data_IF_398758179529
#
_entry.id   IF_398758179529
#
_cell.length_a   1.000
_cell.length_b   1.000
_cell.length_c   1.000
_cell.angle_alpha   90.00
_cell.angle_beta   90.00
_cell.angle_gamma   90.00
#
_symmetry.space_group_name_H-M   'P 1'
#
loop_
_entity.id
_entity.type
_entity.pdbx_description
1 polymer ?
#
# COMPACT_ATOMS: atom_id res chain seq x y z
N UNK A 1 -36.47 -11.88 -4.32
CA UNK A 1 -35.02 -11.44 -4.57
C UNK A 1 -34.21 -11.96 -5.13
N UNK A 2 -33.76 -11.39 -6.32
CA UNK A 2 -33.97 -12.08 -7.43
C UNK A 2 -31.87 -13.23 -7.42
N UNK A 3 -31.96 -14.49 -7.28
CA UNK A 3 -30.48 -15.15 -7.39
C UNK A 3 -30.00 -15.40 -8.87
N UNK A 4 -30.86 -15.27 -9.48
CA UNK A 4 -30.51 -14.98 -11.03
C UNK A 4 -29.11 -13.51 -11.54
N UNK A 5 -29.57 -12.82 -10.28
CA UNK A 5 -28.78 -11.16 -10.71
C UNK A 5 -27.83 -11.23 -10.17
N UNK A 6 -27.56 -11.88 -8.95
CA UNK A 6 -26.22 -11.96 -8.33
C UNK A 6 -25.40 -12.91 -8.93
N UNK A 7 -25.66 -14.44 -9.73
CA UNK A 7 -24.75 -15.01 -10.72
C UNK A 7 -24.37 -14.15 -12.05
N UNK A 8 -25.07 -13.41 -12.52
CA UNK A 8 -24.78 -12.55 -13.87
C UNK A 8 -24.21 -11.36 -13.42
N UNK A 9 -23.61 -11.01 -12.10
CA UNK A 9 -23.16 -9.90 -11.62
C UNK A 9 -21.86 -10.28 -11.39
N UNK A 10 -21.48 -11.36 -10.82
CA UNK A 10 -20.20 -12.30 -10.20
C UNK A 10 -19.91 -12.59 -11.81
N UNK A 11 -20.13 -13.24 -12.08
CA UNK A 11 -19.62 -13.67 -13.51
C UNK A 11 -19.00 -12.47 -14.92
N UNK A 12 -19.61 -11.64 -14.78
CA UNK A 12 -19.55 -9.92 -15.38
C UNK A 12 -18.37 -9.82 -14.70
N UNK A 13 -18.41 -9.48 -13.12
CA UNK A 13 -17.24 -9.24 -12.21
C UNK A 13 -16.02 -9.98 -12.33
N UNK A 14 -16.20 -10.78 -12.17
CA UNK A 14 -15.00 -12.49 -12.82
C UNK A 14 -14.42 -12.33 -14.25
N UNK A 15 -15.00 -12.09 -14.92
CA UNK A 15 -14.84 -11.68 -16.46
C UNK A 15 -13.70 -10.78 -16.68
N UNK A 16 -14.20 -9.67 -15.97
CA UNK A 16 -13.38 -8.42 -16.12
C UNK A 16 -12.11 -8.09 -14.82
N UNK A 17 -12.15 -9.17 -13.93
CA UNK A 17 -11.18 -9.13 -13.25
C UNK A 17 -10.00 -9.67 -13.79
N UNK A 18 -10.57 -11.22 -14.60
CA UNK A 18 -9.35 -11.68 -15.50
C UNK A 18 -9.03 -11.48 -16.69
N UNK A 19 -9.93 -10.48 -17.60
CA UNK A 19 -9.53 -9.56 -18.66
C UNK A 19 -8.57 -8.65 -18.20
N UNK A 20 -8.29 -7.86 -16.88
CA UNK A 20 -7.64 -7.23 -16.50
C UNK A 20 -6.87 -7.34 -16.41
N UNK A 21 -6.65 -8.47 -15.76
CA UNK A 21 -5.55 -9.34 -15.03
C UNK A 21 -4.21 -9.51 -16.29
N UNK A 22 -4.95 -9.98 -16.79
CA UNK A 22 -4.72 -10.89 -18.41
C UNK A 22 -3.79 -9.78 -18.96
N UNK A 23 -4.44 -8.31 -19.44
CA UNK A 23 -3.95 -7.21 -20.26
C UNK A 23 -2.75 -6.42 -19.44
N UNK A 24 -3.02 -6.50 -17.76
CA UNK A 24 -1.76 -5.91 -17.28
C UNK A 24 -0.66 -6.81 -17.70
N UNK A 25 -1.00 -8.42 -17.59
CA UNK A 25 0.56 -9.14 -17.37
C UNK A 25 1.21 -9.03 -19.07
N UNK A 26 0.28 -8.71 -19.97
CA UNK A 26 0.61 -8.69 -21.46
C UNK A 26 1.50 -7.02 -21.35
N UNK A 27 0.81 -5.76 -20.68
CA UNK A 27 1.20 -4.91 -20.94
C UNK A 27 2.57 -4.72 -20.05
N UNK A 28 2.87 -5.35 -19.14
CA UNK A 28 4.07 -5.54 -17.89
C UNK A 28 5.20 -6.62 -18.93
N UNK A 29 4.99 -7.30 -19.69
CA UNK A 29 5.97 -8.44 -20.33
C UNK A 29 6.62 -7.23 -21.12
N UNK A 30 5.21 -6.81 -22.29
CA UNK A 30 5.67 -5.69 -23.06
C UNK A 30 7.23 -4.41 -22.54
N UNK A 31 6.32 -4.13 -21.77
CA UNK A 31 7.41 -2.73 -20.66
C UNK A 31 8.84 -3.84 -20.35
N UNK A 32 8.79 -4.76 -20.01
CA UNK A 32 9.90 -5.61 -18.94
C UNK A 32 11.29 -5.95 -20.47
N UNK A 33 10.50 -6.32 -21.37
CA UNK A 33 10.96 -6.50 -22.67
C UNK A 33 12.23 -4.75 -23.68
N UNK A 34 11.27 -3.91 -23.08
CA UNK A 34 11.83 -2.68 -23.61
C UNK A 34 13.07 -2.05 -22.47
N UNK A 35 12.40 -2.56 -21.34
CA UNK A 35 13.42 -1.75 -20.26
C UNK A 35 14.96 -3.00 -20.53
N UNK A 36 15.01 -3.96 -20.64
CA UNK A 36 15.97 -4.78 -20.62
C UNK A 36 17.05 -4.12 -22.10
N UNK A 37 16.53 -3.66 -22.88
CA UNK A 37 17.32 -3.52 -24.18
C UNK A 37 17.89 -2.06 -23.84
N UNK A 38 17.56 -1.25 -22.65
CA UNK A 38 18.04 0.20 -22.43
C UNK A 38 19.68 0.00 -22.50
N UNK A 39 20.45 0.53 -22.85
CA UNK A 39 21.85 0.65 -22.15
C UNK A 39 22.13 2.21 -22.18
N UNK A 40 22.10 2.41 -20.67
CA UNK A 40 22.19 3.96 -20.55
C UNK A 40 22.80 4.31 -18.96
N UNK A 41 23.19 4.81 -18.22
CA UNK A 41 23.73 5.47 -17.13
C UNK A 41 22.59 6.20 -16.14
N UNK A 42 21.38 6.82 -17.21
CA UNK A 42 20.54 7.38 -16.19
C UNK A 42 19.07 6.04 -15.99
N UNK A 43 19.32 5.25 -16.13
CA UNK A 43 17.73 4.17 -15.48
C UNK A 43 16.61 4.94 -14.83
N UNK A 44 17.09 5.38 -13.43
CA UNK A 44 16.42 6.15 -12.56
C UNK A 44 15.65 6.91 -13.44
N UNK A 45 15.42 7.64 -14.01
CA UNK A 45 14.45 8.57 -14.36
C UNK A 45 13.82 7.99 -15.35
N UNK A 46 14.12 7.37 -16.57
CA UNK A 46 13.88 6.09 -17.27
C UNK A 46 12.86 5.08 -16.70
N UNK A 47 13.18 4.69 -15.82
CA UNK A 47 12.25 3.89 -15.15
C UNK A 47 11.13 4.23 -14.27
N UNK A 48 11.55 5.77 -13.43
CA UNK A 48 10.24 6.53 -13.29
C UNK A 48 9.16 6.51 -14.09
N UNK A 49 9.89 7.14 -15.47
CA UNK A 49 8.70 7.66 -16.51
C UNK A 49 7.97 6.65 -17.03
N UNK A 50 8.68 4.89 -17.17
CA UNK A 50 8.24 4.12 -17.48
C UNK A 50 7.01 3.53 -16.10
N UNK A 51 7.58 3.77 -15.07
CA UNK A 51 6.35 3.65 -13.71
C UNK A 51 4.94 4.44 -14.05
N UNK A 52 5.22 5.78 -14.44
CA UNK A 52 4.34 6.72 -14.53
C UNK A 52 3.14 6.30 -15.42
N UNK A 53 4.15 6.08 -16.79
CA UNK A 53 3.70 5.74 -18.19
C UNK A 53 2.69 4.54 -17.75
N UNK A 54 3.22 3.12 -17.10
CA UNK A 54 2.43 2.11 -16.67
C UNK A 54 1.02 2.64 -15.95
N UNK A 55 1.04 3.24 -14.87
CA UNK A 55 0.04 3.92 -14.28
C UNK A 55 -0.98 5.15 -15.13
N UNK A 56 -0.18 5.37 -16.01
CA UNK A 56 -1.41 6.08 -16.53
C UNK A 56 -2.12 5.28 -17.78
N UNK A 57 -1.59 4.81 -18.79
CA UNK A 57 -1.83 3.69 -19.19
C UNK A 57 -2.89 3.10 -18.73
N UNK A 58 -2.35 1.97 -17.76
CA UNK A 58 -3.73 1.59 -16.88
C UNK A 58 -4.83 2.46 -16.07
N UNK A 59 -4.78 3.44 -16.01
CA UNK A 59 -5.82 4.58 -15.25
C UNK A 59 -6.61 4.67 -16.82
N UNK A 60 -6.50 5.05 -17.97
CA UNK A 60 -6.94 5.32 -19.46
C UNK A 60 -7.68 4.42 -19.36
N UNK A 61 -7.12 2.83 -19.34
CA UNK A 61 -8.11 1.74 -19.72
C UNK A 61 -8.85 1.25 -18.54
N UNK A 62 -9.72 2.69 -17.60
CA UNK A 62 -9.95 2.02 -16.28
C UNK A 62 -10.09 0.72 -15.85
N UNK A 63 -8.79 0.07 -15.51
CA UNK A 63 -8.35 -1.04 -14.85
C UNK A 63 -7.85 -0.35 -13.90
N UNK A 64 -7.74 -1.56 -12.74
CA UNK A 64 -7.38 -0.95 -11.30
C UNK A 64 -5.90 -0.66 -11.62
N UNK A 65 -5.09 0.70 -11.55
CA UNK A 65 -3.60 0.94 -12.45
C UNK A 65 -3.02 0.54 -11.15
N UNK A 66 -3.64 0.15 -9.96
CA UNK A 66 -2.69 -0.22 -8.78
C UNK A 66 -2.26 -2.09 -9.30
N UNK A 67 -3.19 -2.32 -9.43
CA UNK A 67 -2.85 -4.07 -9.82
C UNK A 67 -2.50 -3.50 -10.98
N UNK A 68 -2.14 -2.96 -11.60
CA UNK A 68 -1.04 -3.25 -12.86
C UNK A 68 0.53 -3.22 -12.62
N UNK A 69 0.97 -2.10 -11.97
CA UNK A 69 1.87 -1.59 -11.14
C UNK A 69 2.42 -2.72 -9.88
N UNK A 70 1.69 -3.71 -9.06
CA UNK A 70 1.53 -4.63 -8.54
C UNK A 70 2.23 -5.79 -9.38
N UNK A 71 1.56 -6.27 -10.35
CA UNK A 71 1.25 -7.46 -11.06
C UNK A 71 2.45 -7.26 -11.92
N UNK A 72 3.49 -5.99 -12.49
CA UNK A 72 4.56 -5.31 -12.53
C UNK A 72 6.07 -5.87 -11.79
N UNK A 73 5.67 -5.56 -10.99
CA UNK A 73 6.83 -5.74 -9.48
C UNK A 73 6.66 -6.87 -9.07
N UNK A 74 5.71 -7.92 -9.47
CA UNK A 74 5.28 -9.02 -8.89
C UNK A 74 6.08 -10.02 -9.78
N UNK A 75 6.18 -9.68 -11.27
CA UNK A 75 6.31 -10.51 -12.75
C UNK A 75 8.50 -10.31 -12.47
N UNK A 76 8.68 -8.80 -12.11
CA UNK A 76 10.22 -8.32 -12.34
C UNK A 76 10.90 -9.11 -11.14
N UNK A 77 10.67 -9.67 -9.82
CA UNK A 77 10.91 -10.12 -8.64
C UNK A 77 11.03 -12.03 -8.88
N UNK A 78 10.01 -12.14 -9.90
CA UNK A 78 9.60 -13.74 -9.78
C UNK A 78 9.32 -14.15 -11.26
N UNK A 79 10.34 -13.54 -12.04
CA UNK A 79 10.18 -13.23 -14.25
C UNK A 79 10.63 -15.29 -13.80
N UNK A 80 11.58 -15.73 -13.32
CA UNK A 80 11.92 -17.52 -13.61
C UNK A 80 10.26 -18.06 -13.38
N UNK A 81 9.49 -17.86 -12.65
CA UNK A 81 8.42 -18.71 -12.01
C UNK A 81 7.03 -18.37 -12.68
N UNK A 82 6.97 -16.90 -13.18
CA UNK A 82 5.79 -16.69 -14.32
C UNK A 82 6.23 -16.47 -15.24
N UNK A 83 7.39 -16.46 -16.03
CA UNK A 83 7.03 -16.42 -17.30
C UNK A 83 7.12 -18.35 -17.77
N UNK A 84 6.23 -17.82 -18.80
CA UNK A 84 6.18 -19.63 -19.43
C UNK A 84 7.51 -19.35 -20.24
N UNK A 85 8.01 -21.09 -20.24
CA UNK A 85 9.20 -21.51 -20.48
C UNK A 85 9.78 -20.75 -21.64
N UNK A 86 8.49 -20.75 -22.33
CA UNK A 86 9.21 -20.17 -24.23
C UNK A 86 9.87 -18.53 -23.93
N UNK A 87 9.30 -17.79 -22.83
CA UNK A 87 10.07 -16.54 -23.03
C UNK A 87 11.44 -16.17 -22.07
N UNK A 88 11.96 -17.31 -21.41
CA UNK A 88 12.44 -16.57 -20.92
C UNK A 88 14.06 -16.79 -21.22
N UNK A 89 14.09 -17.60 -23.13
CA UNK A 89 14.72 -17.38 -24.05
C UNK A 89 15.36 -15.94 -24.48
N UNK A 90 14.12 -15.39 -24.12
CA UNK A 90 14.17 -13.96 -24.74
C UNK A 90 14.78 -12.70 -23.29
N UNK A 91 14.72 -13.21 -22.57
CA UNK A 91 15.20 -12.23 -21.05
C UNK A 91 16.29 -12.53 -20.41
N UNK A 92 17.41 -11.50 -20.11
CA UNK A 92 19.04 -11.91 -19.58
C UNK A 92 18.89 -11.89 -18.20
N UNK A 93 18.70 -12.92 -17.73
CA UNK A 93 18.93 -12.99 -16.33
C UNK A 93 19.47 -11.74 -15.44
N UNK A 94 20.60 -11.42 -15.76
CA UNK A 94 21.61 -10.24 -15.23
C UNK A 94 21.04 -8.99 -15.28
N UNK A 95 20.54 -8.50 -16.19
CA UNK A 95 19.33 -7.41 -16.79
C UNK A 95 18.11 -7.06 -15.92
N UNK A 96 17.99 -8.52 -15.61
CA UNK A 96 16.29 -8.09 -14.89
C UNK A 96 16.60 -8.43 -14.04
N UNK A 97 17.99 -8.53 -13.01
CA UNK A 97 18.23 -8.64 -11.41
C UNK A 97 18.55 -7.02 -11.63
N UNK A 98 18.96 -6.51 -12.57
CA UNK A 98 19.82 -5.15 -12.08
C UNK A 98 18.77 -3.96 -12.72
N UNK A 99 17.52 -4.33 -12.75
CA UNK A 99 16.54 -3.27 -13.10
C UNK A 99 15.19 -3.47 -11.99
N UNK A 100 15.27 -4.79 -11.40
CA UNK A 100 14.85 -4.99 -10.24
C UNK A 100 15.80 -4.50 -8.82
N UNK A 101 17.00 -4.44 -9.00
CA UNK A 101 17.38 -3.63 -7.37
C UNK A 101 17.19 -2.46 -7.78
N UNK A 102 16.99 -1.77 -9.15
CA UNK A 102 16.94 -0.06 -9.29
C UNK A 102 15.07 0.12 -8.92
N UNK A 103 14.61 -0.67 -9.08
CA UNK A 103 12.81 -0.66 -8.49
C UNK A 103 13.04 -0.73 -7.63
N UNK A 104 13.44 -1.68 -6.53
CA UNK A 104 13.45 -1.74 -5.41
C UNK A 104 14.06 -0.72 -4.58
N UNK A 105 14.75 0.17 -5.38
CA UNK A 105 15.91 0.86 -4.66
C UNK A 105 14.75 2.40 -4.68
N UNK A 106 14.34 2.37 -6.02
CA UNK A 106 13.43 3.74 -6.31
C UNK A 106 12.18 3.76 -5.16
N UNK A 107 11.84 2.66 -5.13
CA UNK A 107 10.56 2.26 -4.52
C UNK A 107 11.00 2.94 -3.09
N UNK A 108 11.52 1.88 -2.43
CA UNK A 108 11.98 2.02 -0.80
C UNK A 108 12.21 4.19 -0.70
N UNK A 109 13.05 4.41 -1.78
CA UNK A 109 13.67 5.76 -1.79
C UNK A 109 12.37 6.74 -1.58
N UNK A 110 11.36 6.95 -2.73
CA UNK A 110 10.60 7.36 -3.01
C UNK A 110 9.09 7.24 -1.69
N UNK A 111 8.90 6.10 -0.99
CA UNK A 111 7.90 5.20 0.14
C UNK A 111 8.39 6.34 1.12
N UNK A 112 9.72 6.27 1.51
CA UNK A 112 9.94 7.30 2.05
C UNK A 112 9.51 8.51 2.25
N UNK A 113 9.96 9.02 1.04
CA UNK A 113 10.13 10.68 0.90
C UNK A 113 8.63 11.17 0.83
N UNK A 114 7.39 9.77 0.40
CA UNK A 114 5.88 10.22 0.32
C UNK A 114 5.46 10.10 2.04
N UNK A 115 5.84 9.35 2.42
CA UNK A 115 5.51 9.09 3.71
C UNK A 115 6.02 10.52 5.11
N UNK A 116 7.67 10.62 4.36
CA UNK A 116 7.81 11.93 5.29
C UNK A 116 6.58 13.33 4.79
N UNK A 117 7.02 13.72 3.70
CA UNK A 117 5.91 14.88 2.97
C UNK A 117 4.56 14.60 3.33
N UNK A 118 4.09 13.53 3.54
CA UNK A 118 2.73 13.48 3.71
C UNK A 118 2.59 13.58 5.15
N UNK A 119 3.08 13.24 6.58
CA UNK A 119 3.24 13.66 7.34
C UNK A 119 3.94 15.10 7.68
N UNK A 120 4.52 15.69 7.32
CA UNK A 120 4.58 17.06 7.35
C UNK A 120 3.53 17.93 6.67
N UNK A 121 2.56 17.56 5.56
CA UNK A 121 1.53 18.37 4.96
C UNK A 121 0.17 18.23 5.96
N UNK A 122 0.26 16.55 6.58
CA UNK A 122 -0.65 16.36 7.14
C UNK A 122 -0.77 17.56 8.72
N UNK A 123 0.66 17.20 9.44
CA UNK A 123 0.63 18.27 10.36
C UNK A 123 0.40 19.47 10.41
N UNK A 124 0.43 20.45 9.23
CA UNK A 124 0.41 21.25 8.83
C UNK A 124 -0.77 21.57 8.69
N UNK A 125 -1.63 20.78 7.79
CA UNK A 125 -3.40 21.04 8.01
C UNK A 125 -4.37 20.77 9.43
N UNK A 126 -3.60 20.56 10.13
CA UNK A 126 -4.58 19.94 11.75
C UNK A 126 -4.54 20.89 12.13
N UNK A 127 -6.13 21.19 12.80
CA UNK A 127 -6.29 22.39 13.33
C UNK A 127 -6.76 22.61 14.58
N UNK A 128 -5.66 22.35 15.88
CA UNK A 128 -5.37 22.67 16.88
C UNK A 128 -6.13 22.85 17.76
N UNK A 129 -7.02 23.60 17.61
CA UNK A 129 -8.46 24.30 18.22
C UNK A 129 -9.32 23.44 18.79
N UNK A 130 -9.26 22.52 18.04
CA UNK A 130 -10.52 21.21 17.94
C UNK A 130 -9.82 20.31 18.82
N UNK A 131 -8.51 20.06 19.36
CA UNK A 131 -8.30 19.31 19.99
C UNK A 131 -8.85 19.30 21.40
N UNK A 132 -8.50 20.49 21.63
CA UNK A 132 -9.07 21.09 23.27
C UNK A 132 -10.07 20.67 23.67
N UNK A 133 -11.41 20.52 22.40
CA UNK A 133 -12.49 19.71 23.14
C UNK A 133 -12.36 18.31 24.08
N UNK A 134 -12.98 18.22 24.92
CA UNK A 134 -13.22 17.67 25.99
C UNK A 134 -14.16 16.06 25.51
N UNK A 135 -15.34 16.34 24.53
CA UNK A 135 -15.80 15.63 23.71
C UNK A 135 -15.35 14.82 22.32
N UNK A 136 -14.28 15.56 21.85
CA UNK A 136 -13.44 14.89 20.75
C UNK A 136 -12.24 13.80 21.59
N UNK A 137 -11.68 13.98 22.29
CA UNK A 137 -11.27 13.15 23.42
C UNK A 137 -12.00 11.75 23.51
N UNK A 138 -12.53 12.11 24.35
CA UNK A 138 -13.68 10.67 24.44
C UNK A 138 -14.20 9.61 22.96
N UNK A 139 -14.84 10.42 22.36
CA UNK A 139 -15.37 10.00 21.03
C UNK A 139 -14.08 8.75 20.03
N UNK A 140 -12.80 10.27 20.55
CA UNK A 140 -11.42 9.30 19.95
C UNK A 140 -10.95 8.00 20.65
N UNK A 141 -11.21 8.25 21.86
CA UNK A 141 -10.65 6.90 22.58
C UNK A 141 -11.49 5.69 22.40
N UNK A 142 -12.94 6.08 22.02
CA UNK A 142 -13.70 5.33 22.03
C UNK A 142 -13.31 4.30 20.19
N UNK A 143 -13.16 5.47 19.22
CA UNK A 143 -12.99 4.75 18.23
C UNK A 143 -11.39 3.79 18.13
N UNK A 144 -10.43 4.49 18.72
CA UNK A 144 -9.42 3.38 18.96
C UNK A 144 -9.71 2.28 19.19
N UNK A 145 -10.53 2.57 20.85
CA UNK A 145 -10.80 1.03 21.42
C UNK A 145 -11.22 0.26 20.31
N UNK A 146 -12.44 0.55 19.54
CA UNK A 146 -13.15 -0.55 18.63
C UNK A 146 -11.96 -0.99 17.74
N UNK A 147 -11.34 0.29 17.23
CA UNK A 147 -10.17 -0.52 15.95
C UNK A 147 -9.12 -1.42 16.31
N UNK A 148 -9.06 -1.18 17.50
CA UNK A 148 -7.82 -2.48 18.34
C UNK A 148 -9.10 -3.42 18.61
N UNK A 149 -9.96 -3.64 19.12
CA UNK A 149 -10.53 -4.57 19.28
C UNK A 149 -11.37 -5.22 18.09
N UNK A 150 -11.84 -4.82 17.19
CA UNK A 150 -12.47 -5.54 15.71
C UNK A 150 -10.64 -5.91 15.21
N UNK A 151 -9.43 -5.56 15.28
CA UNK A 151 -8.34 -5.97 14.71
C UNK A 151 -7.50 -7.31 15.49
N UNK A 152 -8.03 -7.12 16.37
CA UNK A 152 -7.41 -8.25 17.35
C UNK A 152 -8.58 -9.52 17.16
N UNK A 153 -9.52 -9.30 17.08
CA UNK A 153 -10.76 -10.17 16.93
C UNK A 153 -10.27 -11.09 15.55
N UNK A 154 -9.60 -10.00 14.37
CA UNK A 154 -9.45 -10.27 12.76
C UNK A 154 -8.25 -11.49 13.09
N UNK A 155 -7.30 -11.01 13.88
CA UNK A 155 -6.09 -11.71 13.90
C UNK A 155 -6.36 -13.21 15.01
N UNK A 156 -7.26 -13.05 15.98
CA UNK A 156 -7.45 -14.04 16.49
C UNK A 156 -8.03 -15.37 15.31
N UNK A 157 -8.76 -14.84 15.08
CA UNK A 157 -9.87 -16.08 14.35
C UNK A 157 -8.56 -16.28 13.08
N UNK A 158 -7.68 -15.51 12.28
CA UNK A 158 -6.79 -16.07 11.34
C UNK A 158 -5.62 -16.78 11.74
N UNK A 159 -5.17 -15.94 12.80
CA UNK A 159 -3.45 -16.06 13.09
C UNK A 159 -3.41 -17.47 14.72
N UNK A 160 -3.89 -18.57 14.88
CA UNK A 160 -3.91 -18.97 16.63
C UNK A 160 -2.71 -18.89 17.35
N UNK A 161 -1.62 -18.66 16.91
CA UNK A 161 -0.48 -18.37 16.99
C UNK A 161 0.84 -17.27 16.94
N UNK A 162 1.32 -16.44 17.67
CA UNK A 162 1.77 -15.64 17.79
C UNK A 162 1.20 -14.56 17.88
N UNK A 163 0.66 -13.87 18.71
CA UNK A 163 -0.78 -12.88 18.75
C UNK A 163 0.30 -11.66 19.14
N UNK A 164 1.13 -11.61 19.58
CA UNK A 164 2.24 -10.52 20.37
C UNK A 164 2.96 -9.58 20.22
N UNK A 165 3.77 -9.85 18.77
CA UNK A 165 4.50 -8.92 17.93
C UNK A 165 3.77 -8.18 16.66
N UNK A 166 2.63 -9.54 16.07
CA UNK A 166 1.90 -8.75 14.95
C UNK A 166 1.08 -7.51 14.89
N UNK A 167 0.35 -7.73 16.09
CA UNK A 167 -0.52 -6.69 16.16
C UNK A 167 -0.70 -5.21 16.25
N UNK A 168 1.04 -5.02 16.91
CA UNK A 168 1.31 -3.74 17.12
C UNK A 168 2.38 -3.04 15.75
N UNK A 169 2.90 -4.35 15.02
CA UNK A 169 3.76 -3.45 14.25
C UNK A 169 3.44 -3.46 12.63
N UNK A 170 2.31 -3.27 12.66
CA UNK A 170 1.55 -2.91 11.32
C UNK A 170 0.64 -2.07 11.09
N UNK A 171 0.63 -0.78 12.05
CA UNK A 171 -0.54 0.20 11.84
C UNK A 171 0.40 1.03 10.82
N UNK A 172 -0.45 0.93 9.19
CA UNK A 172 -0.36 1.28 8.29
C UNK A 172 -0.47 2.69 8.16
N UNK A 173 -0.16 3.64 8.99
CA UNK A 173 -0.81 4.72 9.28
C UNK A 173 -1.39 5.84 8.24
N UNK A 174 -0.17 6.09 6.98
CA UNK A 174 -0.63 6.67 5.90
C UNK A 174 -2.26 6.30 4.84
N UNK A 175 -2.15 5.23 4.66
CA UNK A 175 -3.62 4.44 4.12
C UNK A 175 -4.48 4.92 4.70
N UNK A 176 -4.76 4.84 6.48
CA UNK A 176 -6.06 5.15 6.92
C UNK A 176 -6.42 6.59 7.12
N UNK A 177 -4.99 7.50 7.29
CA UNK A 177 -5.37 9.26 6.66
C UNK A 177 -5.94 9.21 5.56
N UNK A 178 -5.28 8.84 4.65
CA UNK A 178 -5.67 8.58 3.11
C UNK A 178 -7.25 8.83 2.74
N UNK A 179 -7.36 7.40 2.98
CA UNK A 179 -8.66 6.90 3.52
C UNK A 179 -9.99 8.37 4.11
N UNK A 180 -9.19 8.69 5.24
CA UNK A 180 -10.44 9.93 5.65
C UNK A 180 -10.34 10.80 5.40
N UNK A 181 -9.42 11.33 4.54
CA UNK A 181 -9.17 12.84 2.97
C UNK A 181 -10.49 12.37 2.34
N UNK A 182 -10.21 10.75 1.77
CA UNK A 182 -10.94 10.74 0.65
C UNK A 182 -12.36 10.90 1.16
N UNK A 183 -12.74 10.68 2.58
CA UNK A 183 -14.15 11.17 2.81
C UNK A 183 -14.98 12.49 1.84
N UNK A 184 -16.37 12.43 1.21
CA UNK A 184 -16.66 13.25 1.01
C UNK A 184 -17.19 14.17 2.33
N UNK A 185 -17.27 15.64 1.78
CA UNK A 185 -17.48 16.21 2.99
C UNK A 185 -18.84 16.38 3.41
N UNK A 186 -20.08 15.77 2.16
CA UNK A 186 -21.46 16.17 2.49
C UNK A 186 -21.70 14.15 3.31
N UNK A 187 -20.84 13.43 3.95
CA UNK A 187 -21.04 12.42 4.48
C UNK A 187 -20.46 12.97 6.20
N UNK A 188 -19.65 14.42 6.21
CA UNK A 188 -19.37 13.95 7.46
C UNK A 188 -20.49 15.01 8.05
N UNK A 189 -20.97 14.15 8.68
CA UNK A 189 -22.20 14.75 9.37
C UNK A 189 -21.60 15.43 10.42
N UNK A 190 -22.85 16.60 11.02
CA UNK A 190 -22.29 17.70 12.27
C UNK A 190 -21.99 16.89 13.79
N UNK A 191 -22.08 15.72 13.58
CA UNK A 191 -21.76 15.25 15.11
C UNK A 191 -20.03 14.76 14.91
N UNK A 192 -19.55 14.68 13.96
CA UNK A 192 -18.02 13.66 13.94
C UNK A 192 -17.27 15.26 13.32
N UNK A 193 -16.83 15.82 14.36
CA UNK A 193 -16.01 17.01 14.62
C UNK A 193 -15.12 16.22 13.62
N UNK A 194 -14.30 17.11 12.72
CA UNK A 194 -12.94 16.82 11.70
C UNK A 194 -11.77 16.38 12.85
N UNK A 195 -11.53 17.21 13.99
CA UNK A 195 -11.49 17.00 15.02
C UNK A 195 -11.23 15.87 15.79
N UNK A 196 -12.06 14.79 15.65
CA UNK A 196 -12.04 13.41 16.64
C UNK A 196 -10.98 12.51 15.56
N UNK A 197 -10.83 12.48 14.11
CA UNK A 197 -10.36 11.74 13.34
C UNK A 197 -9.07 12.11 13.26
N UNK A 198 -8.54 13.14 13.53
CA UNK A 198 -7.62 13.90 13.21
C UNK A 198 -6.53 13.67 14.48
N UNK A 199 -7.39 14.12 15.82
CA UNK A 199 -6.45 13.22 16.96
C UNK A 199 -6.68 11.71 16.81
N UNK A 200 -7.54 10.84 16.55
CA UNK A 200 -7.19 9.33 16.48
C UNK A 200 -5.88 9.14 15.63
N UNK A 201 -5.63 10.02 14.33
CA UNK A 201 -4.89 9.53 13.67
C UNK A 201 -3.44 10.07 14.28
N UNK A 202 -3.18 11.31 14.63
CA UNK A 202 -2.26 11.66 15.59
C UNK A 202 -1.53 10.58 16.80
N UNK A 203 -2.68 10.05 17.72
CA UNK A 203 -2.65 8.91 18.61
C UNK A 203 -2.14 7.62 17.80
N UNK A 204 -2.14 7.14 17.39
CA UNK A 204 -2.13 5.58 16.59
C UNK A 204 -0.69 6.36 15.62
N UNK A 205 -0.19 7.08 15.46
CA UNK A 205 0.97 7.45 14.40
C UNK A 205 1.81 7.61 15.94
N UNK A 206 1.69 8.43 16.52
CA UNK A 206 2.62 8.25 18.26
C UNK A 206 2.70 6.94 18.66
N UNK A 207 1.58 5.99 19.12
CA UNK A 207 1.55 4.55 19.19
C UNK A 207 2.42 3.18 18.54
N UNK A 208 2.46 4.07 16.90
CA UNK A 208 3.29 3.43 15.94
C UNK A 208 4.81 4.18 16.22
N UNK A 209 5.01 5.26 15.75
CA UNK A 209 6.40 5.92 16.34
C UNK A 209 7.24 4.68 17.52
N UNK A 210 6.41 4.89 18.83
CA UNK A 210 7.10 4.02 19.85
C UNK A 210 6.95 2.51 19.83
N UNK A 211 5.94 2.13 19.40
CA UNK A 211 6.34 1.06 18.80
C UNK A 211 7.15 0.39 18.21
N UNK A 212 7.46 1.27 17.12
CA UNK A 212 8.59 1.16 16.04
C UNK A 212 10.11 1.11 17.09
N UNK A 213 10.49 2.10 17.89
CA UNK A 213 11.35 2.74 18.37
C UNK A 213 12.04 1.23 19.21
N UNK A 214 10.71 1.02 20.29
CA UNK A 214 10.95 -0.17 21.25
C UNK A 214 10.84 -1.56 20.84
N UNK A 215 10.61 -1.72 19.64
CA UNK A 215 10.82 -3.26 18.78
C UNK A 215 12.02 -3.04 18.13
N UNK A 216 12.78 -1.98 17.50
CA UNK A 216 13.84 -1.83 17.03
C UNK A 216 14.91 -2.19 17.97
N UNK A 217 14.55 -1.83 18.94
CA UNK A 217 15.70 -1.90 20.17
C UNK A 217 15.58 -3.79 20.62
N UNK A 218 14.34 -4.57 20.38
CA UNK A 218 14.56 -5.92 20.79
C UNK A 218 15.40 -6.49 19.52
N UNK A 219 15.28 -6.04 18.60
CA UNK A 219 15.89 -7.11 17.13
C UNK A 219 17.61 -6.70 17.35
N UNK A 220 18.04 -5.52 18.26
CA UNK A 220 19.18 -5.15 18.09
C UNK A 220 20.45 -6.00 19.12
N UNK A 221 19.42 -6.56 20.74
CA UNK A 221 19.85 -7.16 21.20
C UNK A 221 20.06 -8.84 21.62
N UNK A 222 19.30 -9.14 20.12
CA UNK A 222 18.98 -10.69 19.85
C UNK A 222 20.48 -10.97 18.85
N UNK A 223 20.91 -9.86 17.96
CA UNK A 223 21.94 -9.80 17.03
C UNK A 223 23.25 -9.59 17.93
N UNK A 224 23.31 -8.89 19.27
CA UNK A 224 24.73 -9.01 19.96
C UNK A 224 24.79 -9.95 20.90
N UNK A 225 24.34 -11.07 21.05
CA UNK A 225 24.56 -12.47 21.84
C UNK A 225 24.45 -14.34 20.87
N UNK A 226 24.82 -13.57 19.31
CA UNK A 226 25.05 -14.91 18.51
C UNK A 226 26.49 -14.85 18.11
#
# INVERSE_FOLDING_TARGET
>A
MNVEGVSRLSFTVGGNILMTLSISAILSYVLLYIIQNIKGDAKFFLFLAVLILLYSIGKMFHLSSLIIILLFGLLLRNHKVLLFKKLEDWLYDDKIDEVYREFRLITVETSFLVRTFFFVVFGMTLPLATLISWRVWIISVTFLAVAYMLRFLLFAIVERKDIFPQVFIAPRGLISILLFFAIPESLKNAGIESGVLFMVIIATSIIMAMSLITNSRKKIIIKGKS
#
